data_IF_524861428035
#
_entry.id   IF_524861428035
#
_cell.length_a   1.000
_cell.length_b   1.000
_cell.length_c   1.000
_cell.angle_alpha   90.00
_cell.angle_beta   90.00
_cell.angle_gamma   90.00
#
_symmetry.space_group_name_H-M   'P 1'
#
loop_
_entity.id
_entity.type
_entity.pdbx_description
1 polymer ?
#
# COMPACT_ATOMS: atom_id res chain seq x y z
N UNK A 1 2.04 -48.52 2.30
CA UNK A 1 3.04 -47.69 2.19
C UNK A 1 2.69 -46.28 2.02
N UNK A 2 2.72 -45.80 2.85
CA UNK A 2 2.39 -44.01 2.65
C UNK A 2 3.62 -43.27 1.83
N UNK A 3 3.36 -43.04 1.00
CA UNK A 3 4.82 -41.75 -0.07
C UNK A 3 3.68 -40.41 0.57
N UNK A 4 3.79 -39.49 1.76
CA UNK A 4 3.68 -38.23 1.68
C UNK A 4 5.15 -37.56 1.04
N UNK A 5 5.36 -37.98 -0.41
CA UNK A 5 6.35 -36.62 -1.21
C UNK A 5 5.81 -35.38 -0.52
N UNK A 6 6.09 -34.69 0.33
CA UNK A 6 5.91 -32.69 0.21
C UNK A 6 6.59 -32.26 -1.03
N UNK A 7 6.21 -32.57 -2.15
CA UNK A 7 6.89 -31.87 -3.15
C UNK A 7 6.66 -29.99 -3.07
N UNK A 8 7.72 -29.34 -3.35
CA UNK A 8 7.74 -27.90 -3.63
C UNK A 8 7.00 -27.69 -4.44
N UNK A 9 6.07 -27.20 -4.59
CA UNK A 9 5.44 -26.68 -5.83
C UNK A 9 6.46 -26.01 -6.87
N UNK A 10 6.12 -25.79 -7.90
CA UNK A 10 7.12 -25.52 -9.50
C UNK A 10 6.90 -24.19 -8.92
N UNK A 11 5.93 -23.35 -8.26
CA UNK A 11 5.51 -22.04 -7.86
C UNK A 11 6.67 -21.95 -6.94
N UNK A 12 6.58 -22.70 -6.00
CA UNK A 12 7.88 -22.39 -4.81
C UNK A 12 9.27 -22.02 -5.30
N UNK A 13 9.45 -23.13 -6.03
CA UNK A 13 10.73 -23.18 -6.93
C UNK A 13 11.33 -22.11 -7.57
N UNK A 14 10.01 -21.06 -8.40
CA UNK A 14 9.85 -19.99 -8.96
C UNK A 14 10.39 -18.84 -8.14
N UNK A 15 9.53 -18.78 -7.07
CA UNK A 15 9.38 -17.92 -5.90
C UNK A 15 10.54 -17.42 -5.02
N UNK A 16 11.49 -18.84 -5.12
CA UNK A 16 12.59 -18.98 -3.79
C UNK A 16 12.66 -18.65 -2.90
N UNK A 17 11.49 -18.40 -2.03
CA UNK A 17 11.09 -18.47 -0.94
C UNK A 17 9.79 -19.77 -0.47
N UNK A 18 10.46 -20.36 1.26
CA UNK A 18 8.96 -21.19 1.11
C UNK A 18 8.45 -20.14 2.53
N UNK A 19 7.66 -19.58 1.56
CA UNK A 19 6.83 -18.57 2.63
C UNK A 19 5.70 -19.84 2.97
N UNK A 20 5.46 -20.15 4.59
CA UNK A 20 4.74 -20.59 4.62
C UNK A 20 2.74 -20.35 4.53
N UNK A 21 2.20 -21.07 3.70
CA UNK A 21 0.73 -20.75 3.29
C UNK A 21 0.29 -21.03 4.58
N UNK A 22 -0.63 -20.03 5.24
CA UNK A 22 -1.45 -20.15 6.38
C UNK A 22 -2.72 -21.08 6.04
N UNK A 23 -2.30 -22.59 6.78
CA UNK A 23 -3.01 -23.50 6.80
C UNK A 23 -4.28 -23.85 7.33
N UNK A 24 -5.25 -23.54 6.17
CA UNK A 24 -7.03 -23.25 6.72
C UNK A 24 -6.69 -21.86 7.69
N UNK A 25 -6.14 -20.84 7.55
CA UNK A 25 -5.75 -19.92 8.77
C UNK A 25 -7.10 -18.47 7.73
N UNK A 26 -8.32 -18.13 8.55
CA UNK A 26 -9.16 -17.11 8.22
C UNK A 26 -8.33 -15.67 8.08
N UNK A 27 -9.46 -14.52 7.46
CA UNK A 27 -8.58 -13.30 7.28
C UNK A 27 -7.43 -13.02 7.97
N UNK A 28 -7.45 -13.20 9.61
CA UNK A 28 -6.20 -12.80 10.29
C UNK A 28 -5.04 -13.35 9.98
N UNK A 29 -4.89 -14.52 9.30
CA UNK A 29 -3.60 -15.68 8.82
C UNK A 29 -3.29 -14.69 7.48
N UNK A 30 -4.16 -14.31 6.97
CA UNK A 30 -3.96 -13.65 5.77
C UNK A 30 -2.81 -12.23 5.60
N UNK A 31 -3.48 -11.35 6.68
CA UNK A 31 -2.99 -10.12 7.15
C UNK A 31 -1.57 -10.49 7.96
N UNK A 32 -1.62 -11.07 8.90
CA UNK A 32 -0.18 -11.94 9.59
C UNK A 32 0.52 -11.94 8.36
N UNK A 33 0.62 -12.58 7.76
CA UNK A 33 1.32 -13.61 6.09
C UNK A 33 1.80 -12.12 5.37
N UNK A 34 0.60 -10.95 4.82
CA UNK A 34 1.07 -10.02 3.82
C UNK A 34 1.90 -9.01 5.25
N UNK A 35 1.14 -8.80 6.67
CA UNK A 35 2.41 -8.41 7.69
C UNK A 35 3.99 -8.40 7.35
N UNK A 36 3.93 -10.12 7.64
CA UNK A 36 5.48 -10.35 7.51
C UNK A 36 6.21 -9.97 6.22
N UNK A 37 5.24 -10.48 5.24
CA UNK A 37 6.26 -10.22 3.93
C UNK A 37 6.63 -8.89 3.66
N UNK A 38 6.25 -7.49 4.25
CA UNK A 38 6.72 -6.36 4.28
C UNK A 38 7.18 -5.97 4.99
N UNK A 39 6.95 -6.36 6.50
CA UNK A 39 7.65 -6.10 7.44
C UNK A 39 8.63 -6.69 7.81
N UNK A 40 9.15 -8.05 7.66
CA UNK A 40 10.14 -9.07 7.59
C UNK A 40 10.97 -9.36 6.64
N UNK A 41 10.49 -9.76 5.68
CA UNK A 41 11.04 -10.18 4.28
C UNK A 41 11.79 -9.32 3.03
N UNK A 42 10.78 -8.30 2.71
CA UNK A 42 11.15 -7.22 1.97
C UNK A 42 11.86 -6.39 2.61
N UNK A 43 13.31 -6.12 2.09
CA UNK A 43 13.56 -5.06 2.70
C UNK A 43 14.17 -3.63 2.01
N UNK A 44 14.19 -3.77 0.39
CA UNK A 44 13.81 -3.15 -0.58
C UNK A 44 13.05 -3.49 -1.55
N UNK A 45 12.79 -2.54 -2.72
CA UNK A 45 11.66 -2.69 -3.78
C UNK A 45 12.96 -3.95 -4.78
N UNK A 46 14.48 -4.10 -4.63
CA UNK A 46 15.04 -5.07 -5.07
C UNK A 46 14.50 -6.72 -4.82
N UNK A 47 13.74 -6.82 -3.91
CA UNK A 47 13.25 -8.25 -3.54
C UNK A 47 12.21 -8.77 -3.77
N UNK A 48 11.67 -8.41 -4.26
CA UNK A 48 10.55 -8.39 -5.65
C UNK A 48 10.50 -9.69 -6.80
N UNK A 49 9.65 -10.54 -6.28
CA UNK A 49 9.75 -11.66 -6.89
C UNK A 49 9.38 -11.61 -8.44
N UNK A 50 8.28 -10.82 -8.53
CA UNK A 50 7.42 -10.16 -9.92
C UNK A 50 8.12 -9.03 -10.20
N UNK A 51 7.56 -9.05 -11.78
CA UNK A 51 6.96 -7.01 -12.28
C UNK A 51 6.20 -6.74 -11.89
N UNK A 52 5.01 -7.54 -11.29
CA UNK A 52 3.83 -7.11 -11.65
C UNK A 52 3.72 -5.92 -10.40
N UNK A 53 4.52 -5.49 -9.47
CA UNK A 53 4.42 -4.42 -8.79
C UNK A 53 5.91 -3.49 -9.17
N UNK A 54 6.02 -2.52 -9.02
CA UNK A 54 7.24 -1.29 -9.80
C UNK A 54 7.09 -1.69 -11.28
N UNK A 55 6.50 -1.84 -11.78
CA UNK A 55 6.14 -1.76 -13.67
C UNK A 55 6.73 0.08 -14.04
N UNK A 56 7.77 0.15 -14.87
CA UNK A 56 8.54 1.55 -14.75
C UNK A 56 6.97 1.68 -15.70
N UNK A 57 6.19 3.15 -15.50
CA UNK A 57 5.32 4.03 -16.06
C UNK A 57 5.71 5.30 -16.16
N UNK A 58 5.35 6.15 -17.61
CA UNK A 58 5.68 7.62 -17.31
C UNK A 58 5.07 8.50 -16.40
N UNK A 59 5.91 9.04 -15.25
CA UNK A 59 5.22 9.87 -14.30
C UNK A 59 4.88 11.38 -14.75
N UNK A 60 3.83 12.16 -14.87
CA UNK A 60 4.28 13.39 -14.95
C UNK A 60 4.99 14.16 -14.68
N UNK A 61 5.86 15.29 -15.59
CA UNK A 61 7.17 15.74 -14.94
C UNK A 61 7.07 16.40 -13.54
N UNK A 62 5.31 17.13 -13.37
CA UNK A 62 5.62 17.71 -11.82
C UNK A 62 5.73 16.71 -10.44
N UNK A 63 5.03 15.44 -10.86
CA UNK A 63 5.48 14.30 -9.95
C UNK A 63 6.55 13.90 -9.88
N UNK A 64 7.18 14.13 -10.86
CA UNK A 64 8.76 13.07 -10.90
C UNK A 64 9.74 14.38 -10.11
N UNK A 65 9.31 15.46 -10.31
CA UNK A 65 10.13 16.97 -9.99
C UNK A 65 9.98 16.76 -8.13
N UNK A 66 8.73 16.49 -7.37
CA UNK A 66 8.44 16.24 -6.62
C UNK A 66 8.82 15.09 -5.56
N UNK A 67 9.02 13.65 -6.29
CA UNK A 67 9.72 12.80 -6.07
C UNK A 67 11.10 12.50 -6.04
N UNK A 68 12.15 13.25 -6.82
CA UNK A 68 12.96 13.61 -6.76
C UNK A 68 13.49 14.31 -5.20
N UNK A 69 12.69 14.85 -4.42
CA UNK A 69 12.62 15.68 -3.06
C UNK A 69 12.38 14.30 -1.83
N UNK A 70 11.42 13.46 -2.33
CA UNK A 70 11.17 12.50 -1.53
C UNK A 70 12.26 11.54 -0.43
N UNK A 71 12.61 11.43 0.38
CA UNK A 71 13.63 10.55 1.43
C UNK A 71 13.88 9.45 0.24
N UNK A 72 15.24 8.89 0.36
CA UNK A 72 16.01 8.15 -0.80
C UNK A 72 15.46 6.93 0.13
N UNK A 73 15.49 6.75 1.43
CA UNK A 73 14.94 5.56 2.31
C UNK A 73 13.57 5.24 2.24
N UNK A 74 12.35 5.96 1.79
CA UNK A 74 11.07 6.19 1.30
C UNK A 74 11.05 5.71 -0.17
N UNK A 75 11.93 6.01 -0.98
CA UNK A 75 12.00 5.30 -2.05
C UNK A 75 12.43 4.32 -2.45
N UNK A 76 13.27 3.89 -1.58
CA UNK A 76 13.84 1.98 -1.69
C UNK A 76 13.17 1.19 -1.21
N UNK A 77 12.06 1.51 -0.25
CA UNK A 77 10.87 0.86 0.33
C UNK A 77 9.40 0.76 -0.29
N UNK A 78 9.26 1.34 -2.04
CA UNK A 78 8.28 1.52 -2.03
C UNK A 78 7.83 0.44 -3.24
N UNK A 79 6.75 -0.23 -2.88
CA UNK A 79 6.31 -1.32 -3.63
C UNK A 79 4.91 -1.47 -4.17
N UNK A 80 4.20 0.21 -4.99
CA UNK A 80 3.83 0.52 -5.65
C UNK A 80 3.53 -0.10 -7.09
N UNK A 81 2.45 -0.61 -7.83
CA UNK A 81 2.18 -0.63 -9.48
C UNK A 81 1.75 0.50 -10.38
N UNK A 82 2.09 1.77 -9.40
CA UNK A 82 1.27 2.94 -10.25
C UNK A 82 1.61 4.08 -9.20
N UNK A 83 0.93 5.13 -9.83
CA UNK A 83 0.34 6.57 -9.35
C UNK A 83 -1.01 7.07 -9.22
N UNK A 84 -1.99 6.75 -8.58
CA UNK A 84 -2.65 6.70 -8.03
C UNK A 84 -3.28 8.45 -7.90
N UNK A 85 -2.07 8.96 -7.69
CA UNK A 85 -2.25 10.29 -6.98
C UNK A 85 -2.43 11.38 -8.34
N UNK A 86 -4.15 12.12 -7.82
CA UNK A 86 -4.51 12.77 -9.09
C UNK A 86 -3.60 14.47 -9.23
N UNK A 87 -3.61 15.44 -10.14
CA UNK A 87 -2.74 16.49 -9.53
C UNK A 87 -4.25 17.65 -9.83
N UNK A 88 -3.76 18.72 -9.19
CA UNK A 88 -5.46 19.58 -9.33
C UNK A 88 -5.75 19.30 -7.63
N UNK A 89 -5.06 19.16 -6.54
CA UNK A 89 -5.71 18.55 -5.74
C UNK A 89 -5.46 19.21 -4.53
N UNK A 90 -5.01 21.08 -4.19
CA UNK A 90 -4.70 21.62 -3.51
C UNK A 90 -5.83 22.01 -2.67
N UNK A 91 -5.46 21.80 -1.27
CA UNK A 91 -6.22 22.15 0.00
C UNK A 91 -7.14 20.72 0.38
N UNK A 92 -7.21 19.52 -0.49
CA UNK A 92 -7.93 18.25 -0.42
C UNK A 92 -7.53 17.90 1.10
N UNK A 93 -7.94 16.95 1.97
CA UNK A 93 -7.67 15.77 3.14
C UNK A 93 -7.71 14.74 2.10
N UNK A 94 -6.71 14.04 2.21
CA UNK A 94 -5.93 12.67 1.33
C UNK A 94 -6.19 11.64 2.09
N UNK A 95 -6.34 10.58 2.24
CA UNK A 95 -6.44 9.08 3.18
C UNK A 95 -5.73 8.36 2.02
N UNK A 96 -4.42 8.00 2.34
CA UNK A 96 -3.54 7.00 1.30
C UNK A 96 -4.02 5.46 2.34
N UNK A 97 -4.47 4.51 1.27
CA UNK A 97 -4.63 3.18 2.39
C UNK A 97 -3.57 2.49 1.79
N UNK A 98 -3.12 2.00 3.21
CA UNK A 98 -1.40 1.21 2.74
C UNK A 98 -0.69 1.75 2.52
N UNK A 99 -0.41 2.84 3.15
CA UNK A 99 0.67 3.62 2.60
C UNK A 99 2.18 3.10 2.97
N UNK A 100 2.77 2.16 3.26
CA UNK A 100 3.73 1.55 3.63
C UNK A 100 4.77 2.53 4.11
N UNK A 101 5.88 3.01 3.43
CA UNK A 101 6.76 4.14 3.30
C UNK A 101 6.21 5.40 3.05
N UNK A 102 5.34 5.50 3.13
CA UNK A 102 5.02 7.05 3.07
C UNK A 102 5.19 7.83 1.54
N UNK A 103 5.45 6.96 0.71
CA UNK A 103 6.07 7.63 -0.90
C UNK A 103 4.90 8.42 -1.23
N UNK A 104 3.81 7.88 -1.61
CA UNK A 104 2.53 8.55 -1.92
C UNK A 104 2.33 9.48 -1.30
N UNK A 105 2.27 9.31 0.08
CA UNK A 105 1.64 10.53 1.25
C UNK A 105 2.16 11.74 1.00
N UNK A 106 4.32 11.36 0.64
CA UNK A 106 5.06 12.52 0.51
C UNK A 106 4.75 13.27 -0.79
N UNK A 107 4.14 12.62 -1.96
CA UNK A 107 3.98 12.56 -3.18
C UNK A 107 2.54 13.93 -3.38
N UNK A 108 1.47 13.44 -2.29
CA UNK A 108 0.72 13.94 -2.13
C UNK A 108 0.42 15.14 -1.59
N UNK A 109 1.62 15.24 0.10
CA UNK A 109 1.81 16.02 0.58
C UNK A 109 2.25 17.60 0.21
N UNK A 110 3.05 17.37 -1.03
CA UNK A 110 3.52 18.27 -1.81
C UNK A 110 2.15 18.75 -2.71
N UNK A 111 1.42 17.90 -3.26
CA UNK A 111 0.45 18.64 -3.98
C UNK A 111 -0.57 19.14 -3.37
N UNK A 112 -1.41 18.55 -2.27
CA UNK A 112 -1.94 19.41 -2.01
C UNK A 112 -1.91 20.84 -0.84
N UNK A 113 -0.39 21.13 -0.58
CA UNK A 113 0.27 22.46 -0.39
C UNK A 113 0.21 22.15 1.31
N UNK A 114 0.44 23.31 2.19
CA UNK A 114 0.48 23.70 3.58
C UNK A 114 -1.25 23.34 4.01
N UNK A 115 -2.16 24.02 3.32
CA UNK A 115 -3.37 24.46 4.07
C UNK A 115 -4.23 22.70 4.01
N UNK A 116 -3.76 22.05 2.69
CA UNK A 116 -4.26 20.55 2.83
C UNK A 116 -3.58 19.52 3.94
N UNK A 117 -4.07 17.93 4.08
CA UNK A 117 -3.57 17.50 5.03
C UNK A 117 -3.83 15.74 4.08
N UNK A 118 -2.60 14.99 4.34
CA UNK A 118 -2.61 13.63 4.33
C UNK A 118 -2.52 12.97 5.08
N UNK A 119 -2.97 11.56 5.17
CA UNK A 119 -2.73 10.60 6.38
C UNK A 119 -2.70 9.51 5.43
N UNK A 120 -1.97 8.75 6.03
CA UNK A 120 -1.28 7.56 5.85
C UNK A 120 -2.17 6.47 6.77
N UNK A 121 -2.62 5.24 6.03
CA UNK A 121 -3.01 4.38 7.51
C UNK A 121 -2.45 2.96 6.66
N UNK A 122 -1.08 2.50 7.32
CA UNK A 122 -0.77 0.85 7.29
C UNK A 122 -0.48 0.39 8.61
N UNK A 123 -0.49 -1.21 8.43
CA UNK A 123 -0.69 -2.42 9.19
C UNK A 123 0.79 -2.80 9.64
N UNK A 124 1.75 -2.49 9.35
CA UNK A 124 3.04 -2.89 9.10
C UNK A 124 4.15 -1.73 10.16
N UNK A 125 4.71 -1.86 11.09
CA UNK A 125 5.21 -1.16 11.93
C UNK A 125 6.77 -0.85 10.90
N UNK A 126 7.45 -1.68 10.68
CA UNK A 126 8.45 -1.30 9.95
C UNK A 126 8.34 0.00 9.05
N UNK A 127 7.30 -0.18 8.66
CA UNK A 127 6.95 0.79 7.29
C UNK A 127 6.74 1.79 7.86
N UNK A 128 5.90 2.07 8.74
CA UNK A 128 5.55 2.97 9.58
C UNK A 128 6.62 3.82 10.20
N UNK A 129 7.56 3.32 10.60
CA UNK A 129 8.14 3.36 11.27
C UNK A 129 9.77 4.72 10.70
N UNK A 130 9.82 4.06 8.92
CA UNK A 130 10.32 5.03 8.08
C UNK A 130 9.20 5.75 7.16
N UNK A 131 8.46 5.92 7.27
CA UNK A 131 7.20 6.82 7.03
C UNK A 131 7.38 8.22 7.82
N UNK A 132 7.06 7.70 9.20
CA UNK A 132 7.38 8.55 10.57
C UNK A 132 8.01 9.88 10.68
N UNK A 133 9.39 8.82 10.30
CA UNK A 133 10.77 9.61 10.64
C UNK A 133 10.98 10.70 9.61
N UNK A 134 10.91 10.59 8.87
CA UNK A 134 10.93 11.96 7.57
C UNK A 134 9.81 13.04 7.59
N UNK A 135 8.49 12.81 8.38
CA UNK A 135 7.35 13.56 7.84
C UNK A 135 7.96 15.43 8.67
N UNK A 136 8.44 15.48 9.42
CA UNK A 136 9.05 16.81 9.98
C UNK A 136 9.61 17.49 8.75
N UNK A 137 11.09 16.47 7.92
CA UNK A 137 12.47 17.06 7.62
C UNK A 137 11.36 17.26 6.59
N UNK A 138 10.88 16.20 5.87
CA UNK A 138 10.47 16.68 4.52
C UNK A 138 9.45 17.56 3.83
N UNK A 139 8.44 17.93 5.20
CA UNK A 139 7.41 18.90 5.26
C UNK A 139 7.96 20.30 5.77
N UNK A 140 8.71 20.54 6.56
CA UNK A 140 9.25 21.80 7.13
C UNK A 140 10.57 22.27 6.35
N UNK A 141 11.59 21.41 5.92
CA UNK A 141 13.24 21.45 5.57
C UNK A 141 13.11 21.77 4.06
N UNK A 142 11.78 20.64 3.49
CA UNK A 142 11.72 20.23 2.21
C UNK A 142 10.69 21.09 1.19
N UNK A 143 9.88 21.09 1.66
CA UNK A 143 8.74 21.73 1.47
C UNK A 143 8.48 23.41 1.88
N UNK A 144 9.17 23.77 2.93
CA UNK A 144 8.62 24.50 3.29
C UNK A 144 7.61 25.03 4.30
N UNK A 145 7.16 24.38 5.06
CA UNK A 145 5.49 24.24 5.33
C UNK A 145 6.13 24.82 6.92
N UNK A 146 5.27 25.33 7.71
CA UNK A 146 5.59 25.83 9.35
C UNK A 146 5.53 24.47 9.98
N UNK A 147 4.55 23.67 9.80
CA UNK A 147 4.45 22.09 10.04
C UNK A 147 4.00 21.16 9.69
N UNK A 148 4.07 20.06 9.73
CA UNK A 148 4.22 18.51 9.02
C UNK A 148 2.19 18.90 8.44
N UNK A 149 1.92 18.49 7.06
CA UNK A 149 0.46 18.66 6.84
C UNK A 149 0.44 16.90 6.71
N UNK A 150 1.40 15.75 6.76
CA UNK A 150 1.30 14.68 6.41
C UNK A 150 1.19 13.74 8.15
N UNK A 151 0.08 12.47 8.21
CA UNK A 151 0.12 11.80 9.80
C UNK A 151 0.26 10.25 9.38
N UNK A 152 1.10 9.69 9.82
CA UNK A 152 1.30 8.22 9.46
C UNK A 152 0.17 7.78 10.85
N UNK A 153 -0.95 6.72 10.48
CA UNK A 153 -1.47 5.76 11.55
C UNK A 153 -1.07 4.50 11.46
N UNK A 154 -1.05 3.60 11.99
CA UNK A 154 -1.53 2.59 12.76
C UNK A 154 -3.09 1.67 11.92
N UNK A 155 -3.36 0.82 11.56
CA UNK A 155 -3.98 0.23 11.20
C UNK A 155 -4.43 -0.60 9.83
N UNK A 156 -5.71 -1.53 9.83
CA UNK A 156 -5.73 -2.27 8.86
C UNK A 156 -6.94 -1.16 8.01
N UNK A 157 -7.14 -1.47 6.18
CA UNK A 157 -7.92 -0.99 5.80
C UNK A 157 -9.53 -1.09 5.71
N UNK A 158 -9.48 -2.45 6.07
CA UNK A 158 -10.89 -3.04 6.67
C UNK A 158 -11.70 -1.94 7.71
N UNK A 159 -11.30 -1.41 8.69
CA UNK A 159 -11.18 -1.04 9.78
C UNK A 159 -10.35 0.37 10.11
N UNK A 160 -10.76 1.22 9.28
CA UNK A 160 -10.26 2.38 9.15
C UNK A 160 -10.84 3.26 10.64
N UNK A 161 -12.06 2.88 11.01
CA UNK A 161 -12.66 3.46 12.26
C UNK A 161 -11.52 3.72 13.94
N UNK A 162 -11.31 1.85 13.70
CA UNK A 162 -10.23 1.54 14.58
C UNK A 162 -8.98 2.67 14.67
N UNK A 163 -8.73 2.79 13.35
CA UNK A 163 -7.32 3.94 12.92
C UNK A 163 -7.98 5.10 13.50
N UNK A 164 -8.98 5.75 13.89
CA UNK A 164 -9.14 7.02 14.37
C UNK A 164 -9.71 7.88 13.16
N UNK A 165 -9.78 7.02 12.13
CA UNK A 165 -10.04 7.95 10.62
C UNK A 165 -12.24 8.25 11.01
N UNK A 166 -12.40 9.84 10.69
CA UNK A 166 -13.83 9.96 10.96
C UNK A 166 -15.40 9.26 9.68
N UNK A 167 -16.02 10.04 9.89
CA UNK A 167 -17.21 9.49 8.62
C UNK A 167 -17.05 11.13 7.93
N UNK A 168 -17.19 10.93 6.57
CA UNK A 168 -17.01 11.68 5.96
C UNK A 168 -16.23 12.78 5.88
N UNK A 169 -14.83 12.40 6.65
CA UNK A 169 -13.53 13.28 7.19
C UNK A 169 -12.48 13.56 5.89
N UNK A 170 -12.89 13.14 4.92
CA UNK A 170 -11.72 13.14 3.62
C UNK A 170 -12.56 12.97 2.28
N UNK A 171 -11.49 14.26 1.36
CA UNK A 171 -12.48 14.30 -0.09
C UNK A 171 -11.61 13.27 -1.21
N UNK A 172 -10.59 13.07 -0.47
CA UNK A 172 -10.22 12.07 -1.73
C UNK A 172 -8.83 11.22 -1.27
N UNK A 173 -9.35 9.28 -1.62
CA UNK A 173 -8.78 8.52 -0.71
C UNK A 173 -7.79 7.70 -2.32
N UNK A 174 -6.13 7.40 -1.89
CA UNK A 174 -5.65 6.77 -2.76
C UNK A 174 -5.70 5.54 -2.14
N UNK A 175 -5.14 4.82 -2.73
CA UNK A 175 -4.29 3.48 -2.60
C UNK A 175 -3.58 2.85 -3.69
N UNK A 176 -2.21 2.07 -3.97
CA UNK A 176 -1.39 1.55 -4.58
C UNK A 176 -0.87 0.34 -4.45
N UNK A 177 -1.66 -0.65 -4.87
CA UNK A 177 -1.17 -2.46 -5.24
C UNK A 177 -1.61 -2.81 -3.46
N UNK A 178 -3.07 -2.49 -2.83
CA UNK A 178 -3.20 -2.61 -1.67
C UNK A 178 -4.42 -3.43 -1.72
N UNK A 179 -5.72 -2.77 -2.23
CA UNK A 179 -6.97 -3.90 -2.38
C UNK A 179 -6.69 -5.01 -2.13
N UNK A 180 -5.84 -5.36 -3.15
CA UNK A 180 -5.76 -6.91 -3.59
C UNK A 180 -5.45 -8.12 -2.87
N UNK A 181 -4.67 -7.73 -1.61
CA UNK A 181 -3.87 -7.82 -0.33
C UNK A 181 -4.85 -8.35 0.43
N UNK A 182 -5.87 -7.57 0.77
CA UNK A 182 -7.16 -7.39 1.62
C UNK A 182 -7.82 -8.89 1.19
N UNK A 183 -7.96 -9.51 2.54
CA UNK A 183 -8.57 -10.99 2.44
C UNK A 183 -10.73 -10.28 2.47
N UNK A 184 -10.80 -8.98 2.69
CA UNK A 184 -12.28 -8.72 2.95
C UNK A 184 -12.34 -7.38 2.29
N UNK A 185 -11.96 -7.22 0.81
CA UNK A 185 -12.37 -6.15 0.32
C UNK A 185 -13.55 -5.37 -0.07
N UNK A 186 -14.87 -6.37 0.35
CA UNK A 186 -16.35 -5.58 0.78
C UNK A 186 -16.18 -4.49 1.82
N UNK A 187 -15.31 -5.45 2.75
CA UNK A 187 -15.08 -4.10 4.19
C UNK A 187 -14.25 -3.29 3.85
N UNK A 188 -13.16 -2.90 3.16
CA UNK A 188 -12.38 -2.27 2.28
C UNK A 188 -12.94 -0.61 1.66
N UNK A 189 -14.16 -0.67 0.93
CA UNK A 189 -15.05 -0.64 0.13
C UNK A 189 -16.55 -0.04 1.09
N UNK A 190 -16.57 -0.13 2.11
CA UNK A 190 -17.58 -0.18 2.79
C UNK A 190 -16.77 0.97 3.77
N UNK A 191 -15.84 0.81 4.30
CA UNK A 191 -14.87 2.06 5.04
C UNK A 191 -14.35 2.87 4.03
N UNK A 192 -13.84 2.87 2.74
CA UNK A 192 -13.80 4.28 1.79
C UNK A 192 -14.80 4.66 1.87
N UNK A 193 -15.82 4.35 1.36
CA UNK A 193 -16.91 5.22 1.30
C UNK A 193 -17.47 5.57 2.57
N UNK A 194 -17.46 4.91 3.67
CA UNK A 194 -17.59 5.90 4.93
C UNK A 194 -16.79 7.01 5.44
N UNK A 195 -15.99 7.12 4.67
CA UNK A 195 -14.69 7.79 5.23
C UNK A 195 -14.96 9.46 4.11
N UNK A 196 -14.99 8.94 3.11
CA UNK A 196 -15.59 9.93 1.91
C UNK A 196 -16.10 11.04 2.22
N UNK A 197 -16.03 12.33 2.56
CA UNK A 197 -16.75 13.40 2.15
C UNK A 197 -17.99 13.49 1.12
N UNK A 198 -19.15 13.93 0.80
CA UNK A 198 -19.82 14.08 -0.13
C UNK A 198 -19.60 15.11 -1.60
N UNK A 199 -19.19 13.88 -2.21
CA UNK A 199 -17.99 14.34 -3.67
C UNK A 199 -16.59 14.26 -3.98
N UNK A 200 -16.15 13.45 -2.51
CA UNK A 200 -14.82 12.84 -2.54
C UNK A 200 -14.70 11.38 -3.55
N UNK A 201 -13.42 11.24 -3.94
CA UNK A 201 -13.06 10.53 -5.26
C UNK A 201 -12.39 9.65 -4.47
N UNK A 202 -11.98 8.37 -4.96
CA UNK A 202 -11.33 7.17 -4.56
C UNK A 202 -10.60 6.74 -6.13
N UNK A 203 -9.30 7.07 -5.76
CA UNK A 203 -8.23 6.72 -7.04
C UNK A 203 -6.96 5.58 -6.21
N UNK A 204 -7.25 4.35 -7.04
CA UNK A 204 -6.70 3.24 -6.81
C UNK A 204 -5.89 2.74 -7.70
N UNK A 205 -4.66 2.27 -7.92
CA UNK A 205 -3.94 1.17 -9.25
C UNK A 205 -3.69 -0.04 -8.08
N UNK A 206 -3.87 -1.40 -8.76
CA UNK A 206 -3.57 -2.38 -8.86
C UNK A 206 -3.75 -3.31 -9.83
N UNK A 207 -3.57 -4.84 -9.38
CA UNK A 207 -3.57 -5.66 -10.59
C UNK A 207 -4.24 -6.53 -10.87
N UNK A 208 -4.75 -6.64 -12.33
CA UNK A 208 -6.37 -7.14 -12.55
C UNK A 208 -6.02 -8.41 -13.54
N UNK A 209 -7.18 -9.45 -13.26
CA UNK A 209 -6.56 -10.25 -14.03
C UNK A 209 -8.02 -10.35 -15.38
N UNK A 210 -7.92 -10.94 -16.59
CA UNK A 210 -8.73 -11.20 -17.34
C UNK A 210 -9.91 -12.03 -17.21
N UNK A 211 -9.46 -12.98 -16.34
CA UNK A 211 -10.39 -14.15 -16.17
C UNK A 211 -10.24 -14.63 -14.59
N UNK A 212 -10.90 -15.53 -13.53
CA UNK A 212 -10.28 -16.24 -12.40
C UNK A 212 -9.88 -16.83 -12.09
N UNK A 213 -8.44 -16.99 -11.29
CA UNK A 213 -6.94 -17.35 -11.04
C UNK A 213 -7.60 -18.59 -10.62
N UNK A 214 -6.91 -19.49 -10.96
CA UNK A 214 -6.84 -20.94 -10.31
C UNK A 214 -6.32 -21.21 -8.49
N UNK A 215 -6.82 -21.80 -8.13
CA UNK A 215 -6.98 -21.62 -6.39
C UNK A 215 -5.49 -21.85 -5.65
N UNK A 216 -4.27 -22.36 -6.87
CA UNK A 216 -3.53 -22.87 -6.19
C UNK A 216 -2.49 -21.42 -6.79
N UNK A 217 -3.05 -20.77 -7.42
CA UNK A 217 -2.30 -18.97 -7.70
C UNK A 217 -2.77 -17.92 -6.30
N UNK A 218 -4.34 -18.44 -6.28
CA UNK A 218 -4.85 -17.11 -5.46
C UNK A 218 -4.30 -17.31 -3.50
N UNK A 219 -3.88 -19.07 -3.57
CA UNK A 219 -3.42 -19.38 -1.90
C UNK A 219 -2.01 -19.47 -1.82
N UNK A 220 -1.23 -18.80 -2.96
CA UNK A 220 0.29 -18.64 -2.72
C UNK A 220 0.08 -17.77 -1.91
N UNK A 221 0.99 -17.18 -1.25
CA UNK A 221 1.17 -16.65 -0.38
C UNK A 221 2.42 -15.81 -0.84
N UNK A 222 3.67 -16.16 -1.30
CA UNK A 222 4.23 -14.99 -1.92
C UNK A 222 3.69 -14.33 -3.03
N UNK A 223 2.55 -14.93 -4.20
CA UNK A 223 1.78 -14.48 -4.84
C UNK A 223 1.20 -13.41 -4.48
N UNK A 224 0.50 -13.53 -3.47
CA UNK A 224 -0.26 -12.71 -2.79
C UNK A 224 0.51 -11.66 -2.01
N UNK A 225 1.13 -11.59 -1.14
CA UNK A 225 2.26 -10.40 -1.30
C UNK A 225 2.54 -9.69 -2.51
N UNK A 226 2.93 -9.80 -3.63
CA UNK A 226 2.88 -9.49 -4.63
C UNK A 226 1.43 -9.17 -5.38
N UNK A 227 0.51 -9.05 -5.00
CA UNK A 227 -0.77 -8.70 -5.25
C UNK A 227 -1.38 -9.54 -6.04
N UNK A 228 -1.02 -10.40 -6.77
CA UNK A 228 -1.20 -11.27 -7.99
C UNK A 228 -2.44 -12.29 -7.60
N UNK A 229 -2.19 -13.25 -6.47
CA UNK A 229 -2.66 -13.58 -5.87
C UNK A 229 -4.31 -13.29 -5.31
N UNK A 230 -4.14 -12.15 -5.35
CA UNK A 230 -5.90 -11.32 -4.95
C UNK A 230 -6.56 -10.65 -5.97
N UNK A 231 -5.58 -10.47 -7.57
CA UNK A 231 -6.22 -10.04 -8.49
C UNK A 231 -7.49 -9.94 -8.61
N UNK A 232 -8.55 -9.76 -9.13
CA UNK A 232 -9.77 -9.69 -10.07
C UNK A 232 -10.27 -9.27 -11.04
#
# INVERSE_FOLDING_TARGET
>A
ADATASGSSALDTLMGAKIIAPDGGGDDAVRSSVQTYYGETLQTSDDLKTSACCTPYDLPKRIRGILSNVPDEVKAKYYGCGSPTPQGIDGLRVLDLGSGSGRDCYVAAALVGESGRVTGVDMTDAQLDVAKKHAESYCVETLGYDSPNVEFKKGTIEDLAAAGVEDESVDLIISNCVVNLSPDKPAVLSEAWRVLSSGGEFYFSDVYCDRRLPDEIRSHPGLLGECLGGAM
#
